data_IF_083320796549
#
_entry.id   IF_083320796549
#
_cell.length_a   1.000
_cell.length_b   1.000
_cell.length_c   1.000
_cell.angle_alpha   90.00
_cell.angle_beta   90.00
_cell.angle_gamma   90.00
#
_symmetry.space_group_name_H-M   'P 1'
#
loop_
_entity.id
_entity.type
_entity.pdbx_description
1 polymer ?
#
# COMPACT_ATOMS: atom_id res chain seq x y z
N UNK A 1 17.01 8.47 13.40
CA UNK A 1 18.07 7.63 12.92
C UNK A 1 17.30 7.87 11.86
N UNK A 2 18.37 7.87 10.16
CA UNK A 2 17.47 7.93 8.61
C UNK A 2 18.32 6.59 8.50
N UNK A 3 17.06 6.17 7.78
CA UNK A 3 17.43 4.69 6.75
C UNK A 3 16.77 4.66 5.84
N UNK A 4 17.52 4.42 4.59
CA UNK A 4 17.98 4.64 3.02
C UNK A 4 17.19 3.11 2.76
N UNK A 5 16.48 3.11 1.82
CA UNK A 5 15.58 1.79 1.32
C UNK A 5 16.29 2.26 -0.29
N UNK A 6 16.14 1.16 -1.15
CA UNK A 6 16.58 1.33 -2.91
C UNK A 6 14.46 0.69 -3.00
N UNK A 7 13.97 1.23 -3.91
CA UNK A 7 12.57 0.95 -4.32
C UNK A 7 11.84 -0.28 -4.27
N UNK A 8 13.29 -1.09 -5.34
CA UNK A 8 12.75 -2.82 -5.22
C UNK A 8 12.99 -3.43 -3.78
N UNK A 9 13.45 -2.94 -2.67
CA UNK A 9 13.51 -3.42 -1.50
C UNK A 9 12.24 -3.17 -0.47
N UNK A 10 11.65 -1.60 -1.10
CA UNK A 10 10.04 -1.53 -0.13
C UNK A 10 9.43 -2.43 -0.93
N UNK A 11 9.35 -2.62 -2.41
CA UNK A 11 8.80 -2.92 -3.21
C UNK A 11 7.92 -4.34 -2.87
N UNK A 12 8.48 -5.05 -2.22
CA UNK A 12 7.96 -6.33 -1.75
C UNK A 12 6.30 -6.21 -0.48
N UNK A 13 6.91 -5.16 0.13
CA UNK A 13 5.86 -4.52 0.97
C UNK A 13 4.51 -4.11 0.72
N UNK A 14 4.45 -3.65 -0.95
CA UNK A 14 3.00 -2.86 -1.50
C UNK A 14 2.21 -4.23 -0.92
N UNK A 15 1.13 -3.30 -0.62
CA UNK A 15 0.03 -4.09 -0.59
C UNK A 15 -1.36 -4.06 -2.22
N UNK A 16 -0.96 -4.44 -2.60
CA UNK A 16 -1.71 -4.53 -3.91
C UNK A 16 -3.11 -4.23 -4.09
N UNK A 17 -3.85 -5.31 -2.97
CA UNK A 17 -5.55 -4.73 -3.21
C UNK A 17 -5.54 -3.39 -2.55
N UNK A 18 -4.84 -2.54 -2.20
CA UNK A 18 -5.25 -1.16 -2.11
C UNK A 18 -4.98 -0.78 -3.35
N UNK A 19 -3.95 -0.97 -4.01
CA UNK A 19 -3.48 -0.48 -5.28
C UNK A 19 -4.67 -0.91 -6.71
N UNK A 20 -5.03 -1.71 -6.47
CA UNK A 20 -5.80 -2.16 -7.56
C UNK A 20 -7.66 -1.89 -7.11
N UNK A 21 -7.63 -1.24 -5.78
CA UNK A 21 -8.95 -0.62 -5.50
C UNK A 21 -8.77 0.41 -5.83
N UNK A 22 -8.14 1.60 -5.48
CA UNK A 22 -7.36 2.66 -6.36
C UNK A 22 -7.85 3.04 -7.58
N UNK A 23 -7.69 1.94 -8.38
CA UNK A 23 -7.95 1.70 -9.50
C UNK A 23 -9.21 1.42 -10.32
N UNK A 24 -10.12 1.16 -9.18
CA UNK A 24 -11.72 0.58 -9.42
C UNK A 24 -11.55 -0.56 -9.60
N UNK A 25 -10.44 -1.67 -9.66
CA UNK A 25 -10.33 -3.18 -9.23
C UNK A 25 -11.19 -3.80 -8.18
N UNK A 26 -11.96 -4.93 -8.69
CA UNK A 26 -11.76 -5.60 -7.01
C UNK A 26 -10.57 -6.57 -6.65
N UNK A 27 -10.91 -6.49 -5.33
CA UNK A 27 -9.36 -7.13 -4.40
C UNK A 27 -9.10 -8.53 -5.05
N UNK A 28 -10.17 -9.22 -5.37
CA UNK A 28 -9.68 -10.32 -6.48
C UNK A 28 -8.95 -10.39 -7.53
N UNK A 29 -8.72 -9.24 -8.36
CA UNK A 29 -7.50 -9.41 -9.37
C UNK A 29 -6.41 -9.07 -8.73
N UNK A 30 -5.67 -8.40 -7.44
CA UNK A 30 -4.95 -8.17 -6.64
C UNK A 30 -3.89 -9.78 -6.90
N UNK A 31 -4.77 -10.66 -7.23
CA UNK A 31 -3.96 -12.02 -6.82
C UNK A 31 -2.82 -11.89 -8.01
N UNK A 32 -2.89 -11.38 -9.43
CA UNK A 32 -2.16 -11.51 -10.09
C UNK A 32 -0.55 -10.98 -9.89
N UNK A 33 -0.62 -10.29 -8.43
CA UNK A 33 0.94 -9.71 -7.95
C UNK A 33 1.18 -11.21 -7.57
N UNK A 34 0.75 -12.02 -7.02
CA UNK A 34 0.88 -13.76 -6.57
C UNK A 34 1.62 -14.16 -7.50
N UNK A 35 1.44 -14.44 -8.30
CA UNK A 35 1.61 -15.17 -9.80
C UNK A 35 2.95 -15.09 -10.69
N UNK A 36 3.51 -16.44 -10.75
CA UNK A 36 4.99 -16.59 -11.42
C UNK A 36 4.60 -15.77 -12.79
N UNK A 37 5.65 -15.00 -13.38
CA UNK A 37 5.49 -13.98 -14.26
C UNK A 37 5.91 -14.66 -15.43
N UNK A 38 5.90 -16.21 -16.09
CA UNK A 38 5.51 -16.52 -17.02
C UNK A 38 4.32 -16.46 -17.94
N UNK A 39 4.21 -16.75 -19.41
CA UNK A 39 2.99 -16.42 -19.50
C UNK A 39 2.22 -17.46 -19.85
N UNK A 40 2.56 -18.94 -19.51
CA UNK A 40 1.86 -19.91 -18.81
C UNK A 40 1.19 -19.79 -17.56
N UNK A 41 1.33 -19.45 -16.56
CA UNK A 41 1.23 -19.26 -15.46
C UNK A 41 -0.10 -17.73 -15.25
N UNK A 42 0.35 -16.65 -16.42
CA UNK A 42 -0.42 -15.22 -16.81
C UNK A 42 -1.76 -15.93 -17.31
N UNK A 43 -2.07 -16.94 -18.37
CA UNK A 43 -2.79 -17.76 -19.29
C UNK A 43 -3.50 -18.50 -18.79
N UNK A 44 -2.98 -19.21 -17.48
CA UNK A 44 -4.32 -19.94 -16.62
C UNK A 44 -4.55 -19.07 -15.59
N UNK A 45 -4.06 -18.06 -15.01
CA UNK A 45 -4.49 -17.28 -14.33
C UNK A 45 -6.13 -16.64 -15.10
N UNK A 46 -5.85 -15.83 -16.07
CA UNK A 46 -6.70 -15.30 -16.78
C UNK A 46 -7.96 -16.24 -17.38
N UNK A 47 -7.24 -17.42 -17.36
CA UNK A 47 -8.67 -18.98 -17.55
C UNK A 47 -9.79 -19.22 -16.39
N UNK A 48 -8.77 -18.79 -15.41
CA UNK A 48 -9.88 -18.63 -13.95
C UNK A 48 -11.16 -17.80 -13.91
N UNK A 49 -10.96 -16.79 -14.93
CA UNK A 49 -12.58 -15.60 -14.96
C UNK A 49 -13.31 -16.53 -15.89
N UNK A 50 -14.89 -16.08 -15.37
CA UNK A 50 -15.68 -16.09 -16.45
C UNK A 50 -15.22 -15.53 -17.85
N UNK A 51 -16.05 -15.42 -19.10
CA UNK A 51 -15.31 -14.67 -20.42
C UNK A 51 -15.87 -13.29 -20.24
N UNK A 52 -16.91 -12.68 -19.56
CA UNK A 52 -17.38 -11.64 -19.22
C UNK A 52 -16.67 -10.74 -18.19
N UNK A 53 -15.76 -11.62 -17.63
CA UNK A 53 -14.90 -10.90 -16.87
C UNK A 53 -13.17 -10.96 -17.46
N UNK A 54 -13.04 -11.87 -18.92
CA UNK A 54 -11.41 -11.70 -18.94
C UNK A 54 -10.71 -10.82 -19.49
N UNK A 55 -11.57 -9.54 -19.56
CA UNK A 55 -11.33 -8.57 -20.77
C UNK A 55 -10.75 -7.59 -18.67
N UNK A 56 -11.79 -8.00 -18.12
CA UNK A 56 -11.12 -6.60 -16.70
C UNK A 56 -10.07 -7.51 -16.19
N UNK A 57 -9.79 -9.04 -15.92
CA UNK A 57 -8.63 -9.39 -15.88
C UNK A 57 -7.15 -9.11 -16.56
N UNK A 58 -7.33 -9.30 -17.69
CA UNK A 58 -6.50 -8.54 -18.82
C UNK A 58 -5.98 -7.28 -18.33
N UNK A 59 -6.87 -6.40 -18.28
CA UNK A 59 -6.62 -4.81 -17.99
C UNK A 59 -5.89 -4.81 -16.68
N UNK A 60 -6.23 -5.71 -15.18
CA UNK A 60 -5.60 -5.61 -14.27
C UNK A 60 -4.11 -6.40 -14.29
N UNK A 61 -3.97 -7.49 -15.53
CA UNK A 61 -3.09 -7.93 -15.25
C UNK A 61 -1.92 -6.58 -16.11
N UNK A 62 -2.71 -6.12 -17.11
CA UNK A 62 -1.46 -4.75 -17.82
C UNK A 62 -1.15 -3.81 -16.96
N UNK A 63 -2.43 -3.24 -16.42
CA UNK A 63 -1.78 -2.39 -15.12
C UNK A 63 -0.89 -3.20 -14.07
N UNK A 64 -0.85 -4.00 -13.68
CA UNK A 64 0.27 -4.57 -12.86
C UNK A 64 1.63 -4.60 -13.27
N UNK A 65 1.73 -5.25 -14.44
CA UNK A 65 2.45 -4.83 -15.57
C UNK A 65 3.41 -3.54 -15.33
N UNK A 66 2.87 -2.58 -15.61
CA UNK A 66 3.06 -0.95 -15.69
C UNK A 66 3.23 -0.67 -14.40
N UNK A 67 2.97 -0.86 -13.36
CA UNK A 67 3.33 -0.39 -11.87
C UNK A 67 4.76 -1.41 -11.85
N UNK A 68 4.95 -2.72 -12.47
CA UNK A 68 6.04 -3.07 -12.23
C UNK A 68 7.15 -2.69 -13.18
N UNK A 69 7.09 -2.11 -14.22
CA UNK A 69 7.96 -1.11 -15.36
C UNK A 69 8.61 0.03 -14.42
N UNK A 70 7.15 0.52 -13.67
CA UNK A 70 7.74 1.92 -12.69
C UNK A 70 8.48 1.96 -11.84
N UNK A 71 8.03 0.67 -11.00
CA UNK A 71 9.22 0.99 -9.90
C UNK A 71 10.40 0.24 -10.39
N UNK A 72 10.34 -0.51 -10.97
CA UNK A 72 12.17 -0.96 -11.79
C UNK A 72 12.78 0.71 -12.14
N UNK A 73 11.88 1.51 -13.13
CA UNK A 73 12.52 2.97 -13.55
C UNK A 73 12.96 3.47 -12.40
N UNK A 74 12.04 3.55 -11.35
CA UNK A 74 12.27 4.30 -9.99
C UNK A 74 13.41 4.00 -9.31
N UNK A 75 13.60 2.76 -9.40
CA UNK A 75 14.95 2.11 -8.65
C UNK A 75 16.51 2.47 -9.22
N UNK A 76 16.13 3.07 -10.55
CA UNK A 76 17.41 3.62 -10.87
C UNK A 76 17.86 4.72 -10.50
N UNK A 77 16.62 5.71 -10.38
CA UNK A 77 17.02 7.22 -10.06
C UNK A 77 16.38 7.43 -8.39
N UNK A 78 15.72 6.92 -7.88
CA UNK A 78 15.10 7.24 -6.83
C UNK A 78 15.62 6.14 -5.50
N UNK A 79 15.21 6.68 -4.17
CA UNK A 79 15.24 5.34 -2.85
C UNK A 79 14.30 6.23 -2.29
N UNK A 80 13.86 5.50 -1.20
CA UNK A 80 12.76 6.03 0.07
C UNK A 80 14.05 6.76 0.92
N UNK A 81 13.38 7.00 2.27
CA UNK A 81 14.47 7.48 3.43
C UNK A 81 12.91 6.98 4.58
N UNK A 82 12.74 6.75 5.23
CA UNK A 82 12.59 6.06 6.72
C UNK A 82 13.28 7.10 7.69
N UNK A 83 12.47 8.02 8.74
CA UNK A 83 12.71 8.63 9.37
C UNK A 83 12.59 7.83 10.86
N UNK A 84 13.46 7.00 11.85
CA UNK A 84 12.82 6.58 12.97
C UNK A 84 13.34 7.63 14.25
N UNK A 85 12.66 7.82 15.17
CA UNK A 85 13.14 8.65 16.50
C UNK A 85 12.12 7.87 17.64
N UNK A 86 12.64 7.46 18.72
CA UNK A 86 12.05 7.23 20.27
C UNK A 86 11.88 8.16 20.89
N UNK A 87 10.56 8.58 21.11
CA UNK A 87 10.39 10.26 22.26
C UNK A 87 9.72 9.40 23.04
N UNK A 88 9.89 10.62 24.22
CA UNK A 88 8.68 11.05 24.94
C UNK A 88 7.37 11.45 24.61
N UNK A 89 6.42 10.70 24.20
CA UNK A 89 4.73 11.30 24.14
C UNK A 89 4.01 11.26 25.69
N UNK A 90 3.00 12.16 25.47
CA UNK A 90 1.94 12.49 26.38
C UNK A 90 0.97 12.97 25.64
N UNK A 91 -0.36 12.64 25.93
CA UNK A 91 -1.44 13.19 25.73
C UNK A 91 -1.85 14.03 26.41
N UNK A 92 -2.22 14.84 26.10
CA UNK A 92 -3.50 16.05 27.03
C UNK A 92 -4.53 16.69 26.66
N UNK A 93 -5.54 16.26 26.86
CA UNK A 93 -7.11 16.55 26.09
C UNK A 93 -6.92 16.41 24.76
N UNK A 94 -6.80 17.21 24.08
CA UNK A 94 -6.83 16.35 22.32
C UNK A 94 -5.69 16.93 21.44
N UNK A 95 -4.75 16.90 22.64
CA UNK A 95 -3.24 17.31 22.04
C UNK A 95 -2.01 15.68 22.18
N UNK A 96 -0.96 15.45 21.62
CA UNK A 96 -0.29 14.72 21.71
C UNK A 96 1.45 15.78 21.75
N UNK A 97 2.08 15.73 23.18
CA UNK A 97 3.09 16.24 23.30
C UNK A 97 4.01 15.77 23.36
N UNK A 98 4.76 15.65 22.48
CA UNK A 98 6.56 14.92 22.26
C UNK A 98 7.60 15.72 22.43
N UNK A 99 7.94 15.31 23.30
CA UNK A 99 9.63 16.67 23.77
C UNK A 99 9.04 18.15 23.26
N UNK A 100 7.89 18.17 24.10
CA UNK A 100 7.58 19.72 24.38
C UNK A 100 6.70 20.20 23.43
N UNK A 101 7.15 19.65 22.25
CA UNK A 101 6.20 19.89 21.21
C UNK A 101 5.09 19.45 20.87
N UNK A 102 3.99 20.74 20.71
CA UNK A 102 2.02 20.66 20.73
C UNK A 102 2.11 19.49 19.71
N UNK A 103 1.02 19.01 19.27
CA UNK A 103 0.26 18.52 18.09
C UNK A 103 -0.83 18.24 18.34
N UNK A 104 -1.81 18.93 17.82
CA UNK A 104 -3.10 18.83 17.77
C UNK A 104 -3.82 17.75 16.55
N UNK A 105 -4.76 16.85 17.77
CA UNK A 105 -5.40 15.80 16.56
C UNK A 105 -6.73 16.01 17.09
N UNK A 106 -7.36 15.41 16.31
CA UNK A 106 -8.55 15.09 16.66
C UNK A 106 -9.15 13.95 17.58
N UNK A 107 -10.16 13.94 17.94
CA UNK A 107 -10.93 12.68 19.02
C UNK A 107 -11.67 12.16 17.65
N UNK A 108 -11.36 10.78 17.70
CA UNK A 108 -12.24 9.60 17.16
C UNK A 108 -13.78 10.05 17.15
N UNK A 109 -13.78 10.27 16.15
CA UNK A 109 -15.64 11.16 16.46
C UNK A 109 -17.03 9.98 16.19
N UNK A 110 -16.61 8.61 16.22
CA UNK A 110 -17.49 7.82 16.08
C UNK A 110 -16.64 6.58 17.33
N UNK A 111 -17.06 6.08 18.86
CA UNK A 111 -16.53 5.05 19.51
C UNK A 111 -17.40 4.02 19.41
N UNK A 112 -17.45 2.92 19.27
CA UNK A 112 -18.07 1.58 20.09
C UNK A 112 -18.83 1.27 21.04
N UNK A 113 -17.45 1.75 21.87
CA UNK A 113 -17.73 1.84 23.20
C UNK A 113 -16.37 2.50 23.68
N UNK A 114 -16.64 2.56 24.96
CA UNK A 114 -15.83 3.84 25.80
C UNK A 114 -15.58 5.29 25.51
N UNK A 115 -14.20 6.33 25.73
CA UNK A 115 -13.72 7.13 25.98
C UNK A 115 -13.41 7.18 23.69
N UNK A 116 -13.58 7.92 22.96
CA UNK A 116 -12.82 8.41 21.75
C UNK A 116 -11.37 8.48 22.37
N UNK A 117 -10.95 7.51 21.55
CA UNK A 117 -9.17 8.31 21.34
C UNK A 117 -8.90 9.27 20.55
N UNK A 118 -7.56 9.30 20.57
CA UNK A 118 -7.09 10.61 19.53
C UNK A 118 -6.61 9.66 18.07
N UNK A 119 -6.81 10.41 17.18
CA UNK A 119 -6.57 10.12 15.64
C UNK A 119 -5.37 10.67 15.11
#
# INVERSE_FOLDING_TARGET
MTIHYRIHQVAEYINWVYFFHAWGFQPRFAAIAHIHGCDACRAMWLAQFPEKERNKAAEAMQLFKEANRMLTRLDQDFQTHAVIRLMNANSEENDIWMEGTRFPFLRQQTAPAGEPYLC
#
